data_IF_970809799760
#
_entry.id   IF_970809799760
#
_cell.length_a   1.000
_cell.length_b   1.000
_cell.length_c   1.000
_cell.angle_alpha   90.00
_cell.angle_beta   90.00
_cell.angle_gamma   90.00
#
_symmetry.space_group_name_H-M   'P 1'
#
loop_
_entity.id
_entity.type
_entity.pdbx_description
1 polymer ?
#
# COMPACT_ATOMS: atom_id res chain seq x y z
N UNK A 1 -13.51 -20.64 10.19
CA UNK A 1 -12.37 -20.04 9.40
C UNK A 1 -11.56 -20.59 10.60
N UNK A 2 -10.25 -22.34 11.10
CA UNK A 2 -9.82 -22.57 11.88
C UNK A 2 -8.60 -21.67 12.33
N UNK A 3 -8.12 -21.66 13.90
CA UNK A 3 -7.08 -21.42 13.93
C UNK A 3 -5.58 -22.02 13.26
N UNK A 4 -5.77 -23.18 12.92
CA UNK A 4 -5.25 -24.07 11.76
C UNK A 4 -4.70 -23.16 10.81
N UNK A 5 -5.86 -22.97 10.27
CA UNK A 5 -5.82 -21.91 8.32
C UNK A 5 -4.71 -20.55 8.87
N UNK A 6 -4.71 -19.67 9.77
CA UNK A 6 -4.00 -18.73 10.06
C UNK A 6 -3.04 -19.34 10.57
N UNK A 7 -2.59 -20.09 10.95
CA UNK A 7 -1.39 -20.72 11.34
C UNK A 7 -0.61 -21.28 10.39
N UNK A 8 -1.21 -21.70 9.05
CA UNK A 8 -0.47 -22.22 8.15
C UNK A 8 -0.31 -20.91 7.27
N UNK A 9 -0.99 -20.13 7.17
CA UNK A 9 -0.75 -18.88 6.51
C UNK A 9 0.49 -17.80 7.13
N UNK A 10 0.19 -18.14 8.18
CA UNK A 10 1.68 -17.39 9.36
C UNK A 10 2.91 -18.02 8.74
N UNK A 11 3.17 -19.61 8.58
CA UNK A 11 4.07 -20.34 8.38
C UNK A 11 4.07 -19.62 6.56
N UNK A 12 3.57 -20.07 5.81
CA UNK A 12 3.65 -19.75 4.68
C UNK A 12 4.34 -18.37 4.23
N UNK A 13 3.73 -17.52 5.07
CA UNK A 13 4.30 -15.60 5.21
C UNK A 13 5.61 -15.69 5.46
N UNK A 14 5.83 -16.96 6.80
CA UNK A 14 7.37 -16.37 7.28
C UNK A 14 8.53 -16.98 5.93
N UNK A 15 8.13 -18.45 5.34
CA UNK A 15 8.53 -19.18 4.40
C UNK A 15 8.72 -18.12 2.58
N UNK A 16 7.60 -17.23 2.52
CA UNK A 16 7.94 -16.35 1.10
C UNK A 16 9.08 -15.30 1.52
N UNK A 17 8.21 -14.77 2.85
CA UNK A 17 9.26 -13.52 3.15
C UNK A 17 11.15 -13.82 3.17
N UNK A 18 11.35 -15.12 3.67
CA UNK A 18 12.69 -15.43 3.73
C UNK A 18 13.16 -15.73 2.36
N UNK A 19 12.45 -16.71 1.32
CA UNK A 19 12.35 -16.35 0.18
C UNK A 19 12.39 -15.44 -0.75
N UNK A 20 12.20 -14.42 -0.25
CA UNK A 20 12.08 -12.83 -1.03
C UNK A 20 13.32 -12.08 -0.42
N UNK A 21 13.39 -12.15 0.49
CA UNK A 21 14.58 -11.96 1.14
C UNK A 21 16.15 -12.50 0.26
N UNK A 22 15.93 -13.75 0.18
CA UNK A 22 16.93 -14.44 -0.68
C UNK A 22 17.22 -13.84 -2.13
N UNK A 23 15.84 -13.77 -2.84
CA UNK A 23 15.73 -13.93 -4.30
C UNK A 23 16.72 -12.22 -4.11
N UNK A 24 16.26 -11.22 -3.20
CA UNK A 24 16.86 -9.54 -3.37
C UNK A 24 18.81 -10.22 -3.83
N UNK A 25 19.21 -10.89 -3.06
CA UNK A 25 20.21 -11.43 -3.20
C UNK A 25 20.70 -11.75 -4.42
N UNK A 26 20.09 -12.23 -5.70
CA UNK A 26 20.35 -12.49 -6.46
C UNK A 26 20.57 -11.59 -8.04
N UNK A 27 21.18 -11.07 -8.63
CA UNK A 27 21.32 -10.29 -9.95
C UNK A 27 20.54 -9.96 -10.49
N UNK A 28 20.30 -8.88 -10.75
CA UNK A 28 18.69 -8.35 -11.14
C UNK A 28 18.26 -8.88 -12.32
N UNK A 29 19.04 -9.65 -13.21
CA UNK A 29 18.64 -9.94 -14.51
C UNK A 29 17.88 -11.35 -14.14
N UNK A 30 18.65 -12.18 -13.11
CA UNK A 30 17.62 -13.30 -13.03
C UNK A 30 16.58 -12.92 -12.12
N UNK A 31 16.17 -11.77 -11.33
CA UNK A 31 15.30 -12.04 -10.55
C UNK A 31 13.97 -11.41 -10.64
N UNK A 32 13.45 -10.63 -11.74
CA UNK A 32 12.48 -10.09 -12.36
C UNK A 32 11.04 -10.92 -11.78
N UNK A 33 11.10 -11.76 -12.81
CA UNK A 33 10.14 -12.86 -12.75
C UNK A 33 9.57 -13.45 -11.46
N UNK A 34 10.58 -13.89 -10.46
CA UNK A 34 10.96 -14.65 -9.23
C UNK A 34 9.99 -13.60 -7.99
N UNK A 35 10.74 -12.04 -7.97
CA UNK A 35 10.06 -10.83 -7.06
C UNK A 35 9.26 -11.00 -7.59
N UNK A 36 8.66 -10.65 -8.96
CA UNK A 36 7.07 -10.26 -8.88
C UNK A 36 6.47 -11.90 -8.40
N UNK A 37 6.51 -12.71 -8.55
CA UNK A 37 5.80 -13.85 -7.98
C UNK A 37 6.00 -14.21 -6.89
N UNK A 38 6.76 -14.10 -6.41
CA UNK A 38 6.86 -13.54 -4.64
C UNK A 38 6.52 -12.45 -3.84
N UNK A 39 6.63 -11.38 -4.58
CA UNK A 39 5.88 -10.19 -3.91
C UNK A 39 4.02 -10.28 -3.76
N UNK A 40 3.47 -11.11 -5.18
CA UNK A 40 2.28 -10.97 -5.87
C UNK A 40 1.89 -12.35 -4.67
N UNK A 41 2.79 -13.39 -3.97
CA UNK A 41 2.32 -14.66 -3.28
C UNK A 41 2.24 -13.84 -1.59
N UNK A 42 3.12 -12.70 -1.42
CA UNK A 42 2.99 -12.25 -0.25
C UNK A 42 1.64 -11.56 0.00
N UNK A 43 1.32 -10.64 -1.04
CA UNK A 43 -0.17 -10.13 -1.15
C UNK A 43 -1.21 -10.87 -0.41
N UNK A 44 -1.30 -12.09 -1.40
CA UNK A 44 -2.15 -13.27 -1.59
C UNK A 44 -2.28 -13.66 -0.12
N UNK A 45 -1.11 -13.81 0.58
CA UNK A 45 -0.86 -14.29 1.95
C UNK A 45 -1.74 -13.36 3.10
N UNK A 46 -0.83 -12.03 2.37
CA UNK A 46 -1.69 -11.09 3.74
C UNK A 46 -2.91 -10.92 3.46
N UNK A 47 -3.78 -10.93 2.13
CA UNK A 47 -5.14 -10.69 1.79
C UNK A 47 -5.84 -12.10 2.42
N UNK A 48 -5.22 -13.12 2.58
CA UNK A 48 -6.01 -14.79 3.03
C UNK A 48 -5.85 -14.15 4.84
N UNK A 49 -4.93 -14.33 5.50
CA UNK A 49 -4.92 -13.53 6.67
C UNK A 49 -5.89 -12.70 6.95
N UNK A 50 -6.15 -11.50 5.94
CA UNK A 50 -7.20 -10.29 6.27
C UNK A 50 -8.69 -10.66 6.49
N UNK A 51 -8.53 -11.96 5.50
CA UNK A 51 -10.15 -12.46 5.75
C UNK A 51 -10.53 -13.51 6.68
N UNK A 52 -9.05 -14.17 7.18
CA UNK A 52 -9.11 -14.93 8.11
C UNK A 52 -9.59 -13.84 9.63
N UNK A 53 -8.95 -13.21 9.83
CA UNK A 53 -9.20 -12.03 10.45
C UNK A 53 -10.57 -11.15 10.66
N UNK A 54 -11.37 -10.98 9.99
CA UNK A 54 -12.62 -10.48 9.77
C UNK A 54 -13.60 -11.52 9.74
N UNK A 55 -13.47 -13.08 9.10
CA UNK A 55 -14.25 -13.97 9.81
C UNK A 55 -13.95 -14.45 11.34
N UNK A 56 -13.19 -13.88 12.32
CA UNK A 56 -12.61 -14.58 13.79
C UNK A 56 -13.16 -12.71 14.32
N UNK A 57 -13.35 -11.72 14.02
CA UNK A 57 -13.08 -10.60 14.64
C UNK A 57 -14.36 -10.30 15.04
N UNK A 58 -15.27 -10.50 16.20
CA UNK A 58 -16.79 -10.04 16.09
C UNK A 58 -17.05 -8.57 16.23
N UNK A 59 -16.15 -8.05 17.04
CA UNK A 59 -15.87 -6.18 17.46
C UNK A 59 -15.75 -5.58 16.34
N UNK A 60 -14.84 -5.97 15.96
CA UNK A 60 -13.99 -5.43 14.80
C UNK A 60 -14.39 -5.65 13.23
N UNK A 61 -15.48 -6.97 12.95
CA UNK A 61 -15.81 -7.09 11.78
C UNK A 61 -15.63 -6.16 10.70
N UNK A 62 -16.65 -5.17 10.73
CA UNK A 62 -16.50 -3.66 9.88
C UNK A 62 -15.27 -3.47 9.12
N UNK A 63 -14.09 -2.76 10.38
CA UNK A 63 -12.97 -2.83 9.75
C UNK A 63 -12.13 -3.66 8.84
N UNK A 64 -11.95 -5.14 9.45
CA UNK A 64 -11.27 -5.94 8.80
C UNK A 64 -11.82 -6.63 7.35
N UNK A 65 -12.73 -6.10 7.61
CA UNK A 65 -13.56 -6.38 6.07
C UNK A 65 -13.31 -5.76 4.74
N UNK A 66 -13.48 -4.06 5.40
CA UNK A 66 -12.56 -3.55 4.45
C UNK A 66 -11.46 -3.03 4.20
N UNK A 67 -10.23 -3.68 4.88
CA UNK A 67 -9.01 -3.95 4.96
C UNK A 67 -8.63 -5.38 3.82
N UNK A 68 -9.32 -6.63 4.26
CA UNK A 68 -9.43 -7.43 3.33
C UNK A 68 -9.35 -7.28 2.01
N UNK A 69 -10.87 -6.40 1.87
CA UNK A 69 -11.38 -5.93 0.30
C UNK A 69 -9.94 -5.00 -0.23
N UNK A 70 -9.97 -4.07 0.57
CA UNK A 70 -8.39 -3.20 -0.22
C UNK A 70 -7.48 -3.78 -0.55
N UNK A 71 -6.97 -5.02 0.31
CA UNK A 71 -5.84 -6.24 0.05
C UNK A 71 -6.73 -6.77 -1.05
N UNK A 72 -7.11 -7.19 -1.71
CA UNK A 72 -7.71 -8.07 -2.55
C UNK A 72 -7.86 -7.49 -3.73
N UNK A 73 -8.51 -6.09 -3.76
CA UNK A 73 -8.16 -4.95 -4.57
C UNK A 73 -6.50 -4.88 -5.24
N UNK A 74 -5.96 -5.11 -4.32
CA UNK A 74 -3.51 -5.19 -5.01
C UNK A 74 -3.61 -6.15 -4.79
N UNK A 75 -4.37 -7.04 -4.83
CA UNK A 75 -3.80 -8.33 -5.72
C UNK A 75 -4.20 -7.84 -7.18
N UNK A 76 -5.23 -7.86 -7.02
CA UNK A 76 -5.97 -7.51 -8.34
C UNK A 76 -5.15 -6.54 -9.47
N UNK A 77 -4.93 -6.11 -8.90
CA UNK A 77 -3.98 -4.40 -9.57
C UNK A 77 -2.61 -5.13 -9.21
N UNK A 78 -2.01 -5.91 -8.60
CA UNK A 78 -0.66 -6.70 -8.98
C UNK A 78 -0.43 -7.29 -10.27
N UNK A 79 -1.81 -8.22 -10.36
CA UNK A 79 -2.20 -8.95 -11.44
C UNK A 79 -2.17 -8.44 -12.84
N UNK A 80 -2.98 -7.54 -12.77
CA UNK A 80 -3.78 -6.79 -14.19
C UNK A 80 -2.09 -6.07 -14.54
N UNK A 81 -1.30 -5.51 -13.79
CA UNK A 81 -0.06 -4.81 -13.40
C UNK A 81 0.81 -6.03 -14.39
N UNK A 82 0.95 -7.00 -13.48
CA UNK A 82 1.78 -7.99 -13.93
C UNK A 82 1.56 -8.47 -15.58
N UNK A 83 0.72 -8.99 -15.50
CA UNK A 83 0.25 -9.22 -17.35
C UNK A 83 0.51 -8.38 -18.31
N UNK A 84 0.03 -6.95 -17.98
CA UNK A 84 0.02 -6.29 -18.81
C UNK A 84 1.67 -5.91 -19.33
N UNK A 85 2.94 -5.70 -18.15
CA UNK A 85 3.75 -5.63 -18.13
C UNK A 85 4.84 -6.75 -18.81
N UNK A 86 4.51 -8.09 -18.75
CA UNK A 86 4.44 -8.96 -19.53
C UNK A 86 3.57 -9.34 -21.00
N UNK A 87 3.01 -8.52 -21.30
CA UNK A 87 2.27 -8.61 -22.69
C UNK A 87 3.02 -7.16 -23.51
N UNK A 88 2.61 -6.11 -23.00
CA UNK A 88 2.71 -5.13 -23.89
C UNK A 88 3.98 -4.35 -23.94
N UNK A 89 4.66 -4.36 -23.35
CA UNK A 89 6.15 -4.09 -22.50
C UNK A 89 6.33 -2.38 -23.00
N UNK A 90 4.64 -1.80 -23.53
CA UNK A 90 4.25 -0.31 -23.28
C UNK A 90 3.59 0.24 -21.52
N UNK A 91 3.66 1.82 -22.01
CA UNK A 91 3.90 2.02 -20.76
C UNK A 91 2.19 2.31 -20.40
N UNK A 92 1.47 2.07 -19.41
CA UNK A 92 0.09 2.34 -19.08
C UNK A 92 -0.63 3.67 -19.50
N UNK A 93 -1.68 3.51 -19.89
CA UNK A 93 -2.25 5.27 -20.30
C UNK A 93 -2.28 5.73 -18.85
N UNK A 94 -2.12 6.62 -18.38
CA UNK A 94 -2.73 7.30 -17.05
C UNK A 94 -4.56 7.39 -17.04
N UNK A 95 -5.33 6.97 -16.11
CA UNK A 95 -6.36 6.99 -15.43
C UNK A 95 -7.44 5.64 -16.47
N UNK A 96 -6.32 4.32 -16.26
CA UNK A 96 -6.60 3.14 -17.21
C UNK A 96 -7.69 2.42 -15.76
N UNK A 97 -8.13 1.11 -16.07
CA UNK A 97 -8.64 0.59 -15.26
C UNK A 97 -8.02 -0.07 -14.18
N UNK A 98 -6.47 -0.19 -14.02
CA UNK A 98 -5.58 -0.08 -13.24
C UNK A 98 -6.20 1.45 -12.00
N UNK A 99 -6.04 2.16 -12.42
CA UNK A 99 -6.00 2.70 -11.76
C UNK A 99 -7.36 3.86 -10.69
N UNK A 100 -8.53 3.07 -11.65
CA UNK A 100 -9.70 2.40 -10.67
C UNK A 100 -9.70 1.42 -9.54
N UNK A 101 -8.84 0.87 -9.74
CA UNK A 101 -8.80 -0.15 -8.97
C UNK A 101 -7.85 0.01 -8.05
N UNK A 102 -6.63 0.77 -8.10
CA UNK A 102 -6.04 1.18 -6.90
C UNK A 102 -7.23 2.51 -5.78
N UNK A 103 -7.89 3.14 -6.84
CA UNK A 103 -8.48 4.07 -6.35
C UNK A 103 -9.81 3.64 -5.71
N UNK A 104 -10.14 2.26 -6.09
CA UNK A 104 -11.00 1.65 -5.31
C UNK A 104 -10.53 1.27 -3.24
N UNK A 105 -8.99 0.69 -3.63
CA UNK A 105 -8.35 0.42 -3.12
C UNK A 105 -8.22 1.64 -2.04
N UNK A 106 -7.72 2.71 -2.03
CA UNK A 106 -7.99 3.95 -1.31
C UNK A 106 -8.96 4.25 -0.31
N UNK A 107 -10.26 3.99 -1.08
CA UNK A 107 -11.55 4.25 -0.76
C UNK A 107 -11.78 3.30 0.27
N UNK A 108 -11.67 1.97 -0.10
CA UNK A 108 -11.53 0.91 1.41
C UNK A 108 -11.05 1.32 2.47
N UNK A 109 -8.94 1.64 2.30
CA UNK A 109 -8.61 1.85 3.36
C UNK A 109 -9.06 3.10 4.17
N UNK A 110 -9.77 4.19 3.31
CA UNK A 110 -10.16 5.11 4.02
C UNK A 110 -11.34 4.79 4.82
N UNK A 111 -12.35 3.94 4.03
CA UNK A 111 -13.44 3.37 4.72
C UNK A 111 -13.62 2.75 6.20
N UNK A 112 -12.40 1.86 5.97
CA UNK A 112 -11.41 1.17 6.81
C UNK A 112 -11.54 2.14 8.66
N UNK A 113 -10.14 2.53 8.58
CA UNK A 113 -9.54 4.11 9.12
C UNK A 113 -10.81 4.53 9.82
N UNK A 114 -11.73 5.03 8.75
CA UNK A 114 -12.97 5.90 9.61
C UNK A 114 -13.59 5.74 10.49
N UNK A 115 -14.11 4.21 10.91
CA UNK A 115 -14.36 3.81 11.66
C UNK A 115 -13.95 4.74 13.17
N UNK A 116 -12.14 4.04 12.86
CA UNK A 116 -11.81 4.29 14.24
C UNK A 116 -11.21 5.68 14.66
N UNK A 117 -11.51 6.80 13.84
CA UNK A 117 -11.84 8.06 13.91
C UNK A 117 -12.96 8.62 14.00
N UNK A 118 -14.05 8.10 14.37
CA UNK A 118 -15.19 8.65 14.49
C UNK A 118 -16.22 9.11 15.72
N UNK A 119 -14.90 9.14 17.08
CA UNK A 119 -15.00 10.38 18.04
C UNK A 119 -13.93 11.10 18.02
N UNK A 120 -12.97 11.40 16.71
CA UNK A 120 -11.95 12.24 16.84
C UNK A 120 -12.71 13.77 16.43
N UNK A 121 -12.56 14.56 16.91
CA UNK A 121 -12.63 15.99 17.37
C UNK A 121 -12.61 16.46 15.67
N UNK A 122 -13.98 17.24 15.00
CA UNK A 122 -14.00 17.92 14.01
C UNK A 122 -12.42 18.56 13.98
N UNK A 123 -11.85 19.59 14.84
CA UNK A 123 -10.96 20.51 14.68
C UNK A 123 -9.24 19.70 13.85
N UNK A 124 -9.56 18.18 14.16
CA UNK A 124 -8.32 17.61 13.53
C UNK A 124 -8.41 17.01 12.71
N UNK A 125 -9.68 17.14 11.88
CA UNK A 125 -10.14 17.09 10.37
C UNK A 125 -9.07 17.72 9.43
N UNK A 126 -8.84 18.77 9.90
CA UNK A 126 -8.38 19.80 8.75
C UNK A 126 -6.87 19.47 8.79
N UNK A 127 -6.26 18.33 9.50
CA UNK A 127 -5.44 17.87 9.02
C UNK A 127 -4.94 17.09 7.73
N UNK A 128 -5.96 16.37 7.36
CA UNK A 128 -6.28 15.78 5.93
C UNK A 128 -6.05 16.22 4.85
N UNK A 129 -6.39 17.57 4.40
CA UNK A 129 -6.73 19.01 3.62
C UNK A 129 -5.42 18.91 3.56
N UNK A 130 -4.59 19.66 4.85
CA UNK A 130 -3.04 19.56 4.91
C UNK A 130 -2.15 18.80 4.51
N UNK A 131 -2.10 17.88 5.07
CA UNK A 131 -1.61 16.64 4.63
C UNK A 131 -1.19 16.22 3.16
N UNK A 132 -3.07 16.64 2.70
CA UNK A 132 -2.90 16.66 0.93
C UNK A 132 -2.13 17.73 -0.11
N UNK A 133 -2.32 18.99 0.98
CA UNK A 133 -1.98 20.07 0.72
C UNK A 133 -0.38 20.12 0.82
N UNK A 134 0.51 19.87 1.63
CA UNK A 134 1.59 19.43 1.74
C UNK A 134 2.17 18.84 0.54
N UNK A 135 1.50 17.11 0.53
CA UNK A 135 2.24 16.32 -0.65
C UNK A 135 2.22 17.10 -1.79
N UNK A 136 0.97 17.63 -2.58
CA UNK A 136 0.52 17.99 -3.66
C UNK A 136 2.13 19.32 -3.90
N UNK A 137 2.43 19.57 -3.19
CA UNK A 137 3.37 21.16 -2.70
C UNK A 137 5.01 20.37 -2.96
N UNK A 138 5.35 18.91 -2.42
CA UNK A 138 6.54 18.34 -2.35
C UNK A 138 6.45 17.52 -3.60
N UNK A 139 5.35 16.95 -3.90
CA UNK A 139 5.27 16.29 -5.70
C UNK A 139 5.54 16.81 -6.74
N UNK A 140 4.92 18.45 -6.75
CA UNK A 140 5.06 19.49 -7.64
C UNK A 140 6.19 19.99 -7.35
N UNK A 141 6.93 19.99 -6.25
CA UNK A 141 8.49 20.34 -6.48
C UNK A 141 9.54 19.52 -6.93
N UNK A 142 8.81 18.06 -6.72
CA UNK A 142 10.08 17.07 -7.64
C UNK A 142 9.58 17.07 -8.75
N UNK A 143 8.31 17.02 -9.60
CA UNK A 143 7.74 16.66 -10.40
C UNK A 143 8.32 17.59 -11.25
N UNK A 144 8.40 19.24 -11.01
CA UNK A 144 8.54 20.36 -11.91
C UNK A 144 10.26 20.66 -11.64
N UNK A 145 10.82 20.32 -10.75
CA UNK A 145 12.14 20.42 -10.99
C UNK A 145 12.95 19.55 -12.37
N UNK A 146 12.00 18.49 -12.74
CA UNK A 146 12.54 17.16 -13.61
C UNK A 146 12.37 17.74 -15.17
N UNK A 147 11.30 18.97 -15.17
CA UNK A 147 10.38 18.76 -16.22
C UNK A 147 10.73 20.37 -16.71
N UNK A 148 11.72 21.00 -16.52
CA UNK A 148 12.00 22.94 -16.89
C UNK A 148 12.14 22.46 -18.34
N UNK A 149 11.54 22.91 -18.56
CA UNK A 149 11.82 22.54 -20.25
C UNK A 149 10.55 21.86 -21.47
N UNK A 150 9.40 21.38 -20.54
CA UNK A 150 8.44 20.83 -21.53
C UNK A 150 6.96 20.44 -20.76
N UNK A 151 6.36 21.46 -20.87
CA UNK A 151 5.46 22.32 -20.37
C UNK A 151 3.57 21.67 -20.47
N UNK A 152 3.34 20.91 -21.80
CA UNK A 152 2.26 21.02 -22.10
C UNK A 152 1.39 19.05 -21.68
N UNK A 153 1.97 18.38 -22.86
CA UNK A 153 1.65 17.26 -22.58
C UNK A 153 2.32 16.14 -21.34
N UNK A 154 3.08 16.36 -20.56
CA UNK A 154 3.57 16.22 -19.52
C UNK A 154 2.69 16.24 -17.76
N UNK A 155 1.65 17.41 -17.67
CA UNK A 155 1.24 17.77 -16.80
C UNK A 155 -0.02 16.61 -16.19
N UNK A 156 -0.86 16.03 -17.49
CA UNK A 156 -2.08 15.42 -16.92
C UNK A 156 -1.36 13.88 -16.28
N UNK A 157 -0.34 13.76 -16.74
CA UNK A 157 0.53 12.03 -16.60
C UNK A 157 1.73 11.90 -15.67
N UNK A 158 1.73 13.47 -15.29
CA UNK A 158 2.30 14.29 -13.94
C UNK A 158 1.58 14.03 -12.65
N UNK A 159 0.73 14.56 -12.64
CA UNK A 159 -0.52 14.22 -11.82
C UNK A 159 -0.97 13.07 -11.79
N UNK A 160 -1.41 11.76 -12.49
CA UNK A 160 -1.79 10.66 -12.27
C UNK A 160 -1.41 9.87 -11.36
N UNK A 161 0.25 10.51 -11.87
CA UNK A 161 1.46 9.86 -11.08
C UNK A 161 1.54 10.01 -9.31
N UNK A 162 1.08 11.38 -9.26
CA UNK A 162 1.52 12.19 -8.14
C UNK A 162 0.16 11.83 -7.05
N UNK A 163 -1.05 11.15 -7.68
CA UNK A 163 -2.13 10.80 -6.84
C UNK A 163 -2.00 9.96 -5.22
N UNK A 164 -1.27 8.77 -5.99
CA UNK A 164 -1.16 7.63 -5.47
C UNK A 164 0.18 8.14 -3.62
N UNK A 165 0.80 8.90 -3.52
CA UNK A 165 1.64 8.95 -2.71
C UNK A 165 1.01 10.23 -1.89
N UNK A 166 0.00 11.10 -2.69
CA UNK A 166 -0.83 12.19 -2.03
C UNK A 166 -1.66 11.55 -1.38
N UNK A 167 -2.72 10.79 -1.75
CA UNK A 167 -3.77 9.72 -0.92
C UNK A 167 -2.85 8.76 0.07
N UNK A 168 -1.62 8.23 0.24
CA UNK A 168 -0.98 7.65 1.19
C UNK A 168 -0.69 8.69 2.41
N UNK A 169 -0.18 9.86 1.79
CA UNK A 169 0.16 11.19 3.04
C UNK A 169 -1.28 11.09 3.78
N UNK A 170 -2.35 11.54 3.19
CA UNK A 170 -3.80 11.53 3.57
C UNK A 170 -4.35 10.37 4.64
N UNK A 171 -4.01 8.97 4.25
CA UNK A 171 -4.03 7.82 4.89
C UNK A 171 -3.17 7.44 5.79
N UNK A 172 -1.82 7.93 6.13
CA UNK A 172 -1.18 7.84 7.15
C UNK A 172 -1.58 8.83 8.54
N UNK A 173 -2.09 10.11 8.05
CA UNK A 173 -2.50 10.75 8.97
C UNK A 173 -3.73 10.26 9.76
N UNK A 174 -4.71 9.53 9.00
CA UNK A 174 -6.02 9.35 9.35
C UNK A 174 -5.74 7.62 10.46
N UNK A 175 -5.00 7.26 9.60
CA UNK A 175 -4.31 5.94 10.39
C UNK A 175 -3.41 6.33 11.94
N UNK A 176 -3.00 7.58 11.70
CA UNK A 176 -2.38 8.25 13.12
C UNK A 176 -3.15 8.89 14.20
N UNK A 177 -4.29 9.31 13.43
CA UNK A 177 -5.76 9.25 14.12
C UNK A 177 -6.52 8.18 14.81
N UNK A 178 -6.51 7.55 14.12
CA UNK A 178 -6.90 6.35 14.28
C UNK A 178 -6.78 5.06 15.38
N UNK A 179 -5.09 5.45 15.75
CA UNK A 179 -4.47 5.17 16.68
C UNK A 179 -4.44 5.52 18.05
N UNK A 180 -3.99 6.98 18.24
CA UNK A 180 -4.64 7.73 19.30
C UNK A 180 -6.08 7.72 19.70
N UNK A 181 -7.22 7.06 19.40
CA UNK A 181 -8.23 6.93 19.45
C UNK A 181 -8.69 5.64 19.91
N UNK A 182 -8.25 4.76 19.72
CA UNK A 182 -8.14 3.29 19.95
C UNK A 182 -8.23 3.10 21.64
N UNK A 183 -9.50 2.32 21.84
CA UNK A 183 -9.83 2.20 23.06
C UNK A 183 -8.81 1.28 24.03
N UNK A 184 -8.94 -0.34 23.62
CA UNK A 184 -7.79 -1.23 24.08
C UNK A 184 -6.20 -1.19 23.58
N UNK A 185 -5.26 -2.06 24.43
CA UNK A 185 -3.85 -1.91 24.14
C UNK A 185 -4.24 -3.13 23.03
N UNK A 186 -4.66 -4.15 22.58
CA UNK A 186 -4.93 -5.19 21.34
C UNK A 186 -5.04 -4.05 19.87
N UNK A 187 -6.42 -3.08 19.65
CA UNK A 187 -6.48 -2.55 18.48
C UNK A 187 -5.56 -1.34 18.31
N UNK A 188 -5.02 -1.02 19.64
CA UNK A 188 -3.68 0.03 19.79
C UNK A 188 -2.77 -0.48 18.38
N UNK A 189 -2.40 -1.66 19.46
CA UNK A 189 -1.10 -2.40 18.47
C UNK A 189 -1.46 -2.66 17.03
N UNK A 190 -2.90 -3.01 16.41
CA UNK A 190 -3.28 -3.64 15.42
C UNK A 190 -3.29 -1.89 14.49
N UNK A 191 -3.76 -1.14 15.14
CA UNK A 191 -3.85 -0.50 14.25
C UNK A 191 -2.60 0.49 14.07
N UNK A 192 -1.54 0.87 14.63
CA UNK A 192 0.21 0.73 14.86
C UNK A 192 0.69 0.11 14.12
N UNK A 193 0.31 -0.92 14.04
CA UNK A 193 0.99 -1.96 12.71
C UNK A 193 0.23 -1.47 11.46
N UNK A 194 -0.98 -1.42 11.03
CA UNK A 194 -1.88 -0.89 9.96
C UNK A 194 -1.22 0.64 10.12
N UNK A 195 -0.80 1.46 10.60
CA UNK A 195 -0.30 3.07 10.14
C UNK A 195 1.10 2.74 9.48
N UNK A 196 2.09 2.15 10.30
CA UNK A 196 3.20 1.10 9.47
C UNK A 196 3.09 0.66 8.46
N UNK A 197 2.59 -0.02 8.04
CA UNK A 197 2.27 -0.88 6.58
C UNK A 197 1.54 0.30 5.84
N UNK A 198 0.74 0.71 5.96
CA UNK A 198 0.45 2.24 5.19
C UNK A 198 1.65 3.18 4.94
N UNK A 199 2.38 3.19 5.89
CA UNK A 199 3.29 4.60 5.79
C UNK A 199 4.43 3.61 4.94
N UNK A 200 4.92 2.45 5.19
CA UNK A 200 5.79 1.53 4.41
C UNK A 200 5.58 1.52 2.72
N UNK A 201 4.15 1.05 2.23
CA UNK A 201 3.65 1.37 1.05
C UNK A 201 3.62 3.04 0.62
N UNK A 202 3.30 3.77 1.36
CA UNK A 202 3.47 5.47 0.88
C UNK A 202 4.91 5.88 0.49
N UNK A 203 5.76 5.44 1.29
CA UNK A 203 7.02 5.59 1.50
C UNK A 203 7.77 5.08 -0.02
N UNK A 204 7.33 3.78 -0.25
CA UNK A 204 7.48 3.02 -1.67
C UNK A 204 7.03 3.82 -3.22
N UNK A 205 5.94 4.26 -2.85
CA UNK A 205 5.14 4.90 -3.68
C UNK A 205 5.78 6.65 -3.76
N UNK A 206 6.35 6.98 -2.84
CA UNK A 206 7.21 8.59 -2.83
C UNK A 206 8.50 8.02 -3.73
N UNK A 207 9.39 6.86 -3.31
CA UNK A 207 10.78 6.39 -4.08
C UNK A 207 10.56 6.21 -5.49
N UNK A 208 9.09 5.98 -5.57
CA UNK A 208 8.41 5.27 -6.91
C UNK A 208 8.46 6.78 -7.90
N UNK A 209 7.80 7.84 -7.25
CA UNK A 209 7.36 8.71 -7.73
C UNK A 209 8.75 9.91 -8.52
N UNK A 210 9.93 9.52 -7.23
CA UNK A 210 11.23 10.46 -7.50
C UNK A 210 12.06 9.54 -8.44
N UNK A 211 12.04 8.32 -8.51
CA UNK A 211 12.66 7.71 -9.34
C UNK A 211 12.32 7.94 -11.13
N UNK A 212 10.86 7.94 -11.26
CA UNK A 212 10.26 8.63 -12.49
C UNK A 212 10.60 9.94 -12.95
N UNK A 213 10.82 10.82 -12.08
CA UNK A 213 11.30 12.14 -12.15
C UNK A 213 12.71 12.45 -12.23
N UNK A 214 13.40 11.58 -11.33
CA UNK A 214 14.74 11.11 -11.57
C UNK A 214 15.30 9.90 -11.73
N UNK A 215 14.92 9.64 -13.24
CA UNK A 215 15.90 7.81 -13.38
C UNK A 215 17.65 8.30 -13.08
N UNK A 216 17.76 8.32 -12.31
CA UNK A 216 19.19 7.68 -11.75
C UNK A 216 18.78 6.36 -11.44
N UNK A 217 20.05 5.21 -12.10
CA UNK A 217 19.27 4.22 -11.94
C UNK A 217 19.22 2.83 -10.58
N UNK A 218 19.27 4.05 -9.50
CA UNK A 218 19.65 2.77 -8.00
C UNK A 218 18.16 3.73 -7.17
N UNK A 219 17.30 4.06 -7.69
CA UNK A 219 15.90 4.46 -6.39
C UNK A 219 14.41 3.00 -7.02
N UNK A 220 14.51 2.89 -8.32
CA UNK A 220 13.51 1.70 -8.04
C UNK A 220 13.94 0.25 -7.61
N UNK A 221 15.10 -0.16 -7.42
CA UNK A 221 15.05 -0.97 -6.20
C UNK A 221 14.66 -1.11 -4.96
N UNK A 222 14.84 0.21 -4.53
CA UNK A 222 14.13 0.19 -3.32
C UNK A 222 12.26 0.55 -3.16
N UNK A 223 11.69 0.60 -3.56
CA UNK A 223 10.50 1.16 -4.36
C UNK A 223 10.10 -0.66 -3.99
N UNK A 224 10.67 -1.31 -4.92
CA UNK A 224 10.30 -2.92 -5.14
C UNK A 224 10.31 -3.49 -3.78
N UNK A 225 11.42 -3.14 -2.85
CA UNK A 225 11.56 -3.64 -1.15
C UNK A 225 10.35 -3.18 -0.28
N UNK A 226 9.53 -2.06 -0.48
CA UNK A 226 8.80 -1.53 0.54
C UNK A 226 7.55 -2.20 0.45
N UNK A 227 7.10 -2.46 -0.77
CA UNK A 227 5.49 -3.08 -1.20
C UNK A 227 5.40 -4.44 -0.39
N UNK A 228 6.03 -5.36 -0.63
CA UNK A 228 6.41 -6.21 0.28
C UNK A 228 6.26 -6.58 1.64
N UNK A 229 7.21 -5.73 1.82
CA UNK A 229 7.31 -5.06 3.65
C UNK A 229 5.94 -4.70 3.73
N UNK A 230 5.19 -3.68 3.46
CA UNK A 230 3.91 -3.12 3.63
C UNK A 230 2.98 -4.76 3.96
N UNK A 231 2.85 -5.38 3.10
CA UNK A 231 2.23 -6.96 2.95
C UNK A 231 2.26 -7.97 4.23
N UNK A 232 3.86 -7.76 4.47
CA UNK A 232 4.24 -8.21 5.76
C UNK A 232 3.69 -7.88 6.84
N UNK A 233 3.93 -6.46 7.29
CA UNK A 233 3.46 -5.77 8.10
C UNK A 233 1.55 -5.95 8.24
N UNK A 234 1.56 -5.86 7.45
CA UNK A 234 -0.29 -5.80 7.41
C UNK A 234 -0.88 -7.47 8.05
N UNK A 235 -0.09 -8.31 7.43
CA UNK A 235 -0.34 -9.59 7.69
C UNK A 235 0.11 -9.91 9.15
N UNK A 236 1.03 -9.33 9.95
CA UNK A 236 1.40 -9.44 11.25
C UNK A 236 0.21 -8.81 12.14
N UNK A 237 -0.32 -7.16 11.54
CA UNK A 237 -1.62 -6.61 11.82
C UNK A 237 -2.73 -7.27 12.16
N UNK A 238 -3.15 -8.49 11.09
CA UNK A 238 -4.38 -9.30 11.21
C UNK A 238 -4.06 -10.43 11.77
N UNK A 239 -2.88 -10.77 12.18
CA UNK A 239 -2.24 -11.73 13.31
C UNK A 239 -2.59 -11.15 14.45
N UNK A 240 -2.62 -9.84 14.90
CA UNK A 240 -2.75 -8.99 16.33
C UNK A 240 -4.10 -8.93 16.59
N UNK A 241 -5.21 -8.91 15.49
CA UNK A 241 -6.04 -7.77 15.23
C UNK A 241 -7.82 -8.96 15.19
N UNK A 242 -7.75 -10.13 15.39
CA UNK A 242 -8.49 -11.61 15.87
C UNK A 242 -8.34 -12.70 16.36
#
# INVERSE_FOLDING_TARGET
MDTLVRDVLSGVAGVLALAWVAANLLPPQRRRGLDWALAWALTAVAAGLLWSTWHLSADSRRFWGYMAAAWTATLLGNAIWGVHDLQQRQRLPPLSALDAVYIARYMLLAAALWQGVSGVPPSRWVGVPVAIAASLVVARRWLYRSHAGRASAHTARSIGKAVYPVLDSALVYTAAMAWASAPGLQERISVALTTLAIAVYGAANWINLRSRAYPLETSVNRAALLWPLSDIVIGVAALHGG
#
